data_IF_270485283728
#
_entry.id   IF_270485283728
#
_cell.length_a   1.000
_cell.length_b   1.000
_cell.length_c   1.000
_cell.angle_alpha   90.00
_cell.angle_beta   90.00
_cell.angle_gamma   90.00
#
_symmetry.space_group_name_H-M   'P 1'
#
loop_
_entity.id
_entity.type
_entity.pdbx_description
1 polymer ?
#
# COMPACT_ATOMS: atom_id res chain seq x y z
N UNK A 1 16.07 5.20 -21.21
CA UNK A 1 17.54 5.52 -20.13
C UNK A 1 16.46 5.49 -18.84
N UNK A 2 16.72 4.82 -18.42
CA UNK A 2 15.68 5.06 -16.70
C UNK A 2 16.72 5.94 -15.72
N UNK A 3 16.52 6.96 -15.29
CA UNK A 3 17.28 8.16 -14.52
C UNK A 3 17.03 7.74 -13.07
N UNK A 4 17.93 7.83 -12.12
CA UNK A 4 18.22 8.21 -10.71
C UNK A 4 16.92 8.27 -10.33
N UNK A 5 16.46 9.31 -10.73
CA UNK A 5 15.45 10.67 -9.92
C UNK A 5 14.21 9.68 -10.26
N UNK A 6 13.99 8.94 -11.58
CA UNK A 6 12.49 8.59 -11.78
C UNK A 6 12.27 7.26 -10.43
N UNK A 7 13.52 6.44 -10.32
CA UNK A 7 13.65 5.12 -9.39
C UNK A 7 13.30 5.97 -7.80
N UNK A 8 13.83 6.86 -7.75
CA UNK A 8 13.55 7.29 -6.71
C UNK A 8 11.90 7.95 -6.23
N UNK A 9 11.26 8.70 -7.48
CA UNK A 9 10.02 9.03 -7.70
C UNK A 9 9.34 7.61 -7.42
N UNK A 10 9.39 7.02 -8.09
CA UNK A 10 8.65 5.35 -8.15
C UNK A 10 8.83 4.65 -6.56
N UNK A 11 10.08 4.53 -5.96
CA UNK A 11 10.10 3.95 -4.50
C UNK A 11 9.07 4.65 -3.87
N UNK A 12 9.13 6.33 -3.61
CA UNK A 12 8.12 7.41 -3.03
C UNK A 12 6.28 6.83 -2.99
N UNK A 13 6.29 6.88 -4.44
CA UNK A 13 4.88 6.91 -4.97
C UNK A 13 4.64 5.42 -4.63
N UNK A 14 4.88 4.26 -4.31
CA UNK A 14 4.44 3.15 -4.15
C UNK A 14 4.90 3.27 -2.33
N UNK A 15 5.17 3.74 -1.77
CA UNK A 15 5.73 4.13 -0.24
C UNK A 15 4.05 4.71 0.14
N UNK A 16 4.34 5.99 -0.48
CA UNK A 16 3.10 6.69 -0.24
C UNK A 16 1.88 5.91 -0.48
N UNK A 17 1.70 5.63 -1.49
CA UNK A 17 -0.07 4.52 -2.05
C UNK A 17 -0.02 3.26 -0.67
N UNK A 18 1.23 2.42 -0.95
CA UNK A 18 0.91 1.63 0.15
C UNK A 18 0.56 1.77 1.47
N UNK A 19 0.94 2.78 2.27
CA UNK A 19 1.16 3.62 3.64
C UNK A 19 -0.49 4.17 3.44
N UNK A 20 -0.80 5.40 2.96
CA UNK A 20 -2.31 5.73 2.77
C UNK A 20 -3.53 4.56 2.03
N UNK A 21 -3.17 3.48 1.47
CA UNK A 21 -4.27 2.75 1.40
C UNK A 21 -4.54 2.18 2.91
N UNK A 22 -2.94 1.05 3.45
CA UNK A 22 -2.84 0.59 4.38
C UNK A 22 -3.52 1.24 5.80
N UNK A 23 -3.18 2.84 5.25
CA UNK A 23 -3.37 3.17 6.62
C UNK A 23 -5.05 3.60 6.81
N UNK A 24 -5.95 3.78 5.64
CA UNK A 24 -7.10 4.13 5.59
C UNK A 24 -8.11 3.20 6.19
N UNK A 25 -7.51 1.47 5.30
CA UNK A 25 -8.13 0.71 5.60
C UNK A 25 -8.09 0.30 6.80
N UNK A 26 -6.94 0.22 7.57
CA UNK A 26 -6.95 0.33 9.03
C UNK A 26 -7.52 1.18 9.80
N UNK A 27 -7.68 2.48 9.86
CA UNK A 27 -8.28 3.61 10.86
C UNK A 27 -9.81 3.67 10.19
N UNK A 28 -10.41 3.24 9.22
CA UNK A 28 -11.60 2.82 8.77
C UNK A 28 -12.36 1.21 9.53
N UNK A 29 -11.89 0.24 9.03
CA UNK A 29 -12.28 -0.78 9.74
C UNK A 29 -12.03 -0.89 11.09
N UNK A 30 -10.58 -0.18 12.34
CA UNK A 30 -10.62 -0.35 13.47
C UNK A 30 -11.92 0.57 13.88
N UNK A 31 -12.28 1.22 13.13
CA UNK A 31 -13.47 2.15 13.85
C UNK A 31 -14.97 1.44 13.52
N UNK A 32 -15.46 1.06 12.78
CA UNK A 32 -16.23 0.53 12.26
C UNK A 32 -16.60 -0.98 13.61
N UNK A 33 -15.34 -1.57 13.99
CA UNK A 33 -15.23 -2.47 15.31
C UNK A 33 -15.22 -1.67 16.09
N UNK A 34 -14.99 -0.71 16.50
CA UNK A 34 -14.67 0.09 17.69
C UNK A 34 -16.75 0.10 17.64
N UNK A 35 -16.75 0.81 16.81
CA UNK A 35 -18.94 0.81 16.58
C UNK A 35 -19.47 -0.08 16.61
N UNK A 36 -19.01 -1.06 17.23
CA UNK A 36 -19.68 -2.71 17.08
C UNK A 36 -20.45 -3.22 15.47
N UNK A 37 -20.07 -2.71 14.34
CA UNK A 37 -20.46 -2.66 13.24
C UNK A 37 -18.84 -4.05 12.74
N UNK A 38 -19.20 -5.52 12.64
CA UNK A 38 -18.71 -6.11 12.66
C UNK A 38 -18.04 -6.84 11.38
N UNK A 39 -18.49 -6.18 10.06
CA UNK A 39 -18.36 -5.78 8.95
C UNK A 39 -16.74 -5.27 8.98
N UNK A 40 -16.59 -4.68 9.96
CA UNK A 40 -15.28 -3.90 10.64
C UNK A 40 -13.89 -4.22 9.90
N UNK A 41 -14.07 -6.02 10.44
CA UNK A 41 -13.07 -6.93 10.18
C UNK A 41 -12.81 -7.14 8.96
N UNK A 42 -13.49 -7.56 8.04
CA UNK A 42 -13.17 -7.25 7.10
C UNK A 42 -12.76 -6.12 6.14
N UNK A 43 -12.39 -4.58 6.34
CA UNK A 43 -11.88 -3.79 6.17
C UNK A 43 -10.47 -4.04 6.88
N UNK A 44 -10.20 -4.42 8.30
CA UNK A 44 -9.45 -3.86 9.14
C UNK A 44 -7.92 -5.45 9.04
N UNK A 45 -9.05 -6.66 8.36
CA UNK A 45 -7.96 -8.26 8.26
C UNK A 45 -6.99 -7.89 6.63
N UNK A 46 -7.32 -7.26 5.90
CA UNK A 46 -6.88 -7.05 4.65
C UNK A 46 -6.08 -5.69 4.37
N UNK A 47 -6.10 -4.48 5.54
CA UNK A 47 -5.62 -3.55 5.56
C UNK A 47 -3.93 -3.61 5.29
N UNK A 48 -3.51 -4.80 6.09
CA UNK A 48 -1.99 -5.14 6.07
C UNK A 48 -1.65 -5.64 5.12
N UNK A 49 -2.10 -6.70 4.13
CA UNK A 49 -1.99 -7.34 3.31
C UNK A 49 -2.16 -6.82 1.98
N UNK A 50 -3.38 -5.50 1.76
CA UNK A 50 -3.75 -4.53 0.62
C UNK A 50 -2.75 -3.31 0.61
N UNK A 51 -2.24 -3.10 1.30
CA UNK A 51 -0.97 -1.95 1.89
C UNK A 51 0.02 -2.60 1.48
N UNK A 52 0.95 -3.49 1.35
CA UNK A 52 1.89 -4.63 1.25
C UNK A 52 1.56 -5.01 -0.21
N UNK A 53 0.53 -5.37 -0.50
CA UNK A 53 0.36 -5.97 -1.85
C UNK A 53 0.69 -4.65 -3.25
N UNK A 54 0.24 -3.55 -2.84
CA UNK A 54 0.35 -2.19 -3.30
C UNK A 54 1.66 -2.15 -4.14
N UNK A 55 2.33 -1.78 -2.39
CA UNK A 55 3.72 -1.29 -2.40
C UNK A 55 5.05 -2.67 -3.07
N UNK A 56 4.17 -3.64 -3.00
CA UNK A 56 4.74 -4.91 -3.74
C UNK A 56 5.04 -4.76 -5.14
N UNK A 57 3.60 -4.06 -5.69
CA UNK A 57 3.52 -4.62 -7.19
C UNK A 57 4.57 -3.76 -7.75
N UNK A 58 4.01 -2.02 -7.43
CA UNK A 58 4.82 -1.32 -7.36
C UNK A 58 6.75 -0.82 -7.60
N UNK A 59 7.13 -1.97 -6.43
CA UNK A 59 8.37 -2.33 -6.20
C UNK A 59 8.99 -3.39 -7.37
N UNK A 60 7.63 -4.03 -7.36
CA UNK A 60 8.36 -5.22 -8.57
C UNK A 60 8.14 -4.80 -9.96
N UNK A 61 7.28 -3.69 -10.10
CA UNK A 61 7.84 -2.68 -11.47
C UNK A 61 9.26 -1.98 -11.84
N UNK A 62 9.51 -1.23 -10.43
CA UNK A 62 11.19 -0.68 -10.19
C UNK A 62 11.89 -1.87 -10.54
N UNK A 63 11.69 -2.87 -9.96
CA UNK A 63 12.82 -3.88 -10.09
C UNK A 63 12.73 -4.56 -11.61
N UNK A 64 12.03 -4.56 -12.20
CA UNK A 64 12.24 -5.00 -13.83
C UNK A 64 12.49 -3.50 -14.80
N UNK A 65 12.11 -2.61 -14.35
CA UNK A 65 13.23 -1.24 -15.11
C UNK A 65 14.22 -1.12 -14.57
N UNK A 66 15.35 -1.75 -13.39
CA UNK A 66 16.07 -1.21 -13.12
C UNK A 66 17.06 -2.75 -13.61
N UNK A 67 16.29 -3.79 -13.94
CA UNK A 67 17.03 -5.25 -14.12
C UNK A 67 17.35 -5.07 -15.73
N UNK A 68 17.17 -4.72 -16.69
CA UNK A 68 17.14 -3.92 -18.35
C UNK A 68 17.87 -2.56 -18.32
#
# INVERSE_FOLDING_TARGET
MVTRSEILVLGLTAGVMGSLVGGLMLGIGLGLVVNNVHAGWVLVLPAAPAGGALGYLLARRLARQLGE
#
